data_IF_817397597242
#
_entry.id   IF_817397597242
#
_cell.length_a   1.000
_cell.length_b   1.000
_cell.length_c   1.000
_cell.angle_alpha   90.00
_cell.angle_beta   90.00
_cell.angle_gamma   90.00
#
_symmetry.space_group_name_H-M   'P 1'
#
loop_
_entity.id
_entity.type
_entity.pdbx_description
1 polymer ?
#
# COMPACT_ATOMS: atom_id res chain seq x y z
N UNK A 1 -74.58 -9.02 12.30
CA UNK A 1 -73.28 -9.63 13.02
C UNK A 1 -72.18 -8.66 11.99
N UNK A 2 -70.88 -8.02 12.51
CA UNK A 2 -70.29 -6.89 12.23
C UNK A 2 -69.15 -7.74 11.35
N UNK A 3 -68.89 -7.12 9.88
CA UNK A 3 -67.70 -7.70 9.47
C UNK A 3 -66.61 -6.31 9.60
N UNK A 4 -66.10 -6.06 10.05
CA UNK A 4 -64.73 -5.24 10.54
C UNK A 4 -63.85 -4.95 8.93
N UNK A 5 -63.73 -4.00 8.80
CA UNK A 5 -62.34 -3.53 7.28
C UNK A 5 -61.05 -3.46 8.15
N UNK A 6 -60.01 -3.53 7.78
CA UNK A 6 -58.54 -4.03 7.55
C UNK A 6 -57.90 -3.50 6.66
N UNK A 7 -57.84 -2.46 5.72
CA UNK A 7 -56.85 -1.86 4.94
C UNK A 7 -55.27 -1.99 5.75
N UNK A 8 -54.66 -2.54 5.04
CA UNK A 8 -53.26 -2.53 5.74
C UNK A 8 -51.91 -1.53 4.34
N UNK A 9 -52.15 -0.14 4.83
CA UNK A 9 -51.44 0.55 4.01
C UNK A 9 -49.38 0.32 4.68
N UNK A 10 -49.06 -0.68 3.91
CA UNK A 10 -47.54 -0.58 4.40
C UNK A 10 -47.12 0.65 3.63
N UNK A 11 -45.87 1.32 4.81
CA UNK A 11 -45.46 2.66 3.79
C UNK A 11 -44.17 1.58 3.95
N UNK A 12 -43.99 1.65 2.67
CA UNK A 12 -42.07 1.79 2.04
C UNK A 12 -41.32 2.94 2.39
N UNK A 13 -40.25 2.44 3.96
CA UNK A 13 -39.12 3.75 3.47
C UNK A 13 -38.40 3.72 2.61
N UNK A 14 -38.25 4.42 1.61
CA UNK A 14 -36.97 4.44 0.85
C UNK A 14 -35.92 4.79 0.86
N UNK A 15 -35.47 4.60 1.81
CA UNK A 15 -33.80 4.99 2.43
C UNK A 15 -33.13 4.94 0.48
N UNK A 16 -33.52 6.42 0.64
CA UNK A 16 -32.60 7.54 -0.71
C UNK A 16 -31.47 7.55 0.13
N UNK A 17 -30.37 6.46 -0.86
CA UNK A 17 -28.56 6.18 -0.64
C UNK A 17 -28.33 7.09 -1.68
N UNK A 18 -28.26 8.67 -0.89
CA UNK A 18 -27.58 9.87 -2.52
C UNK A 18 -26.65 9.39 -2.52
N UNK A 19 -26.09 9.29 -4.02
CA UNK A 19 -24.89 9.26 -4.90
C UNK A 19 -23.78 9.96 -3.55
N UNK A 20 -22.72 9.43 -3.12
CA UNK A 20 -21.75 10.21 -2.29
C UNK A 20 -21.36 11.02 -3.72
N UNK A 21 -21.19 12.32 -4.29
CA UNK A 21 -20.40 12.33 -4.92
C UNK A 21 -18.88 12.66 -5.12
N UNK A 22 -18.01 12.16 -5.76
CA UNK A 22 -16.56 12.12 -5.78
C UNK A 22 -15.95 12.99 -6.08
N UNK A 23 -14.81 13.32 -5.34
CA UNK A 23 -13.61 14.53 -5.85
C UNK A 23 -12.78 13.38 -6.56
N UNK A 24 -12.45 13.99 -7.99
CA UNK A 24 -10.88 13.31 -8.85
C UNK A 24 -9.84 14.23 -8.25
N UNK A 25 -8.69 13.33 -8.34
CA UNK A 25 -7.64 13.95 -8.81
C UNK A 25 -6.85 13.38 -9.84
N UNK A 26 -6.66 14.49 -10.87
CA UNK A 26 -5.59 13.53 -12.23
C UNK A 26 -4.56 13.44 -12.11
N UNK A 27 -3.45 12.60 -11.89
CA UNK A 27 -1.69 12.24 -11.91
C UNK A 27 -1.04 12.25 -13.22
N UNK A 28 -0.21 12.83 -13.39
CA UNK A 28 0.21 13.05 -15.10
C UNK A 28 1.10 11.83 -14.51
N UNK A 29 1.34 11.23 -16.00
CA UNK A 29 2.49 9.64 -16.08
C UNK A 29 3.84 10.13 -15.36
N UNK A 30 4.78 10.97 -15.39
CA UNK A 30 5.14 11.15 -14.66
C UNK A 30 5.36 10.47 -12.77
N UNK A 31 4.86 10.53 -12.91
CA UNK A 31 4.04 10.19 -11.02
C UNK A 31 3.61 8.93 -10.84
N UNK A 32 4.12 8.04 -9.97
CA UNK A 32 3.42 6.95 -9.77
C UNK A 32 2.98 6.71 -8.35
N UNK A 33 1.77 6.22 -8.01
CA UNK A 33 1.00 6.39 -7.19
C UNK A 33 1.04 5.20 -5.86
N UNK A 34 1.43 5.79 -5.11
CA UNK A 34 2.01 4.91 -3.51
C UNK A 34 0.92 4.68 -2.89
N UNK A 35 -0.07 5.37 -2.42
CA UNK A 35 -0.92 5.45 -1.09
C UNK A 35 -2.00 6.28 -1.31
N UNK A 36 -3.33 6.16 -0.38
CA UNK A 36 -4.20 7.26 -0.02
C UNK A 36 -4.32 6.94 1.59
N UNK A 37 -4.68 7.99 2.11
CA UNK A 37 -4.98 7.71 3.67
C UNK A 37 -4.71 6.84 4.31
N UNK A 38 -3.55 6.03 4.28
CA UNK A 38 -3.34 4.89 5.66
C UNK A 38 -3.80 3.95 4.40
N UNK A 39 -4.28 3.78 3.10
CA UNK A 39 -4.31 2.86 2.42
C UNK A 39 -3.26 2.17 0.90
N UNK A 40 -1.91 1.66 0.83
CA UNK A 40 -1.41 1.45 -0.39
C UNK A 40 -1.98 0.47 -1.15
N UNK A 41 -1.64 0.96 -2.40
CA UNK A 41 -2.18 0.79 -3.67
C UNK A 41 -1.24 -0.39 -4.14
N UNK A 42 -2.21 -1.87 -4.39
CA UNK A 42 -1.05 -2.64 -4.77
C UNK A 42 -0.76 -2.69 -6.65
N UNK A 43 1.00 -2.05 -6.52
CA UNK A 43 1.67 -1.78 -7.97
C UNK A 43 0.85 -2.72 -8.82
N UNK A 44 -0.23 -2.57 -9.13
CA UNK A 44 -0.40 -3.01 -10.99
C UNK A 44 -0.65 -2.40 -11.75
N UNK A 45 0.90 -2.81 -12.42
CA UNK A 45 1.82 -2.25 -13.68
C UNK A 45 0.48 -2.02 -14.84
N UNK A 46 -0.60 -2.70 -14.51
CA UNK A 46 -1.59 -3.15 -15.80
C UNK A 46 -2.73 -1.75 -15.48
N UNK A 47 -2.93 -1.17 -13.95
CA UNK A 47 -4.20 -0.74 -14.05
C UNK A 47 -3.44 0.40 -12.86
N UNK A 48 -2.34 1.09 -14.26
CA UNK A 48 -1.86 2.63 -13.32
C UNK A 48 -3.18 3.80 -13.68
N UNK A 49 -3.79 3.95 -11.90
CA UNK A 49 -4.82 4.84 -11.84
C UNK A 49 -4.63 6.66 -12.02
N UNK A 50 -4.68 6.90 -13.65
CA UNK A 50 -4.29 8.38 -13.70
C UNK A 50 -4.82 9.42 -13.43
N UNK A 51 -6.37 8.75 -12.39
CA UNK A 51 -7.74 9.38 -11.66
C UNK A 51 -8.01 8.82 -10.68
N UNK A 52 -7.66 9.48 -9.39
CA UNK A 52 -7.99 9.27 -8.14
C UNK A 52 -9.04 9.53 -7.71
N UNK A 53 -10.23 8.94 -6.86
CA UNK A 53 -11.57 8.89 -6.30
C UNK A 53 -11.23 9.05 -5.04
N UNK A 54 -12.21 9.97 -4.02
CA UNK A 54 -12.20 10.14 -3.02
C UNK A 54 -12.98 10.67 -2.68
N UNK A 55 -13.77 10.27 -1.29
CA UNK A 55 -14.75 11.66 -1.11
C UNK A 55 -14.19 13.22 -0.46
N UNK A 56 -14.95 13.94 -0.46
CA UNK A 56 -14.88 15.04 -0.31
C UNK A 56 -14.05 14.69 1.42
N UNK A 57 -13.26 15.79 1.86
CA UNK A 57 -12.33 15.58 2.89
C UNK A 57 -10.99 15.73 2.69
N UNK A 58 -10.25 15.69 4.27
CA UNK A 58 -8.95 15.84 3.78
C UNK A 58 -7.96 13.94 3.53
N UNK A 59 -7.34 14.61 2.82
CA UNK A 59 -6.54 13.68 1.96
C UNK A 59 -4.92 13.39 1.78
N UNK A 60 -4.31 12.44 2.47
CA UNK A 60 -3.26 11.89 2.23
C UNK A 60 -2.56 11.57 0.86
N UNK A 61 -1.93 11.85 0.12
CA UNK A 61 -1.71 10.89 -1.34
C UNK A 61 -0.14 11.11 -1.33
N UNK A 62 0.14 9.51 -1.00
CA UNK A 62 1.53 9.13 -1.07
C UNK A 62 1.99 8.95 -2.76
N UNK A 63 3.07 9.81 -3.24
CA UNK A 63 3.62 9.79 -4.93
C UNK A 63 5.52 9.73 -4.55
N UNK A 64 5.61 9.46 -5.99
CA UNK A 64 6.75 9.47 -6.38
C UNK A 64 7.29 10.14 -7.87
N UNK A 65 7.42 10.91 -8.18
CA UNK A 65 8.35 11.25 -9.61
C UNK A 65 9.15 10.06 -10.17
N UNK A 66 8.79 9.16 -10.97
CA UNK A 66 9.50 8.16 -12.00
C UNK A 66 9.79 8.56 -13.24
N UNK A 67 10.63 8.50 -13.95
CA UNK A 67 10.74 8.75 -15.85
C UNK A 67 11.81 7.84 -15.87
N UNK A 68 11.85 7.89 -17.40
CA UNK A 68 12.73 6.94 -18.08
C UNK A 68 13.95 8.13 -19.19
N UNK A 69 14.92 8.41 -18.87
CA UNK A 69 15.55 9.29 -19.64
C UNK A 69 16.26 8.43 -20.50
N UNK A 70 17.02 8.86 -21.37
CA UNK A 70 18.25 8.65 -22.54
C UNK A 70 19.66 8.38 -21.51
N UNK A 71 19.87 7.31 -21.42
CA UNK A 71 21.81 7.36 -21.01
C UNK A 71 22.70 8.14 -21.96
N UNK A 72 23.54 8.76 -20.99
CA UNK A 72 24.52 9.46 -21.75
C UNK A 72 25.81 8.36 -22.49
N UNK A 73 25.73 7.10 -21.67
CA UNK A 73 27.01 6.36 -21.85
C UNK A 73 26.39 5.16 -22.54
N UNK A 74 25.17 4.67 -22.82
CA UNK A 74 24.58 3.18 -23.66
C UNK A 74 23.12 3.97 -24.20
N UNK A 75 22.79 2.55 -25.40
CA UNK A 75 21.63 2.88 -25.85
C UNK A 75 20.27 2.42 -25.01
N UNK A 76 20.46 2.19 -23.32
CA UNK A 76 19.79 1.69 -22.77
C UNK A 76 18.95 2.77 -21.87
N UNK A 77 17.78 3.58 -22.01
CA UNK A 77 17.39 4.38 -20.83
C UNK A 77 17.29 4.04 -19.56
N UNK A 78 17.87 5.09 -19.17
CA UNK A 78 18.08 4.84 -17.10
C UNK A 78 16.90 4.88 -16.78
N UNK A 79 16.26 4.58 -15.53
CA UNK A 79 14.71 4.82 -14.98
C UNK A 79 15.55 5.59 -13.88
N UNK A 80 14.87 6.95 -14.04
CA UNK A 80 14.94 7.91 -12.38
C UNK A 80 14.01 7.87 -11.74
N UNK A 81 14.20 8.12 -10.39
CA UNK A 81 13.13 8.36 -9.57
C UNK A 81 13.35 9.11 -7.87
N UNK A 82 12.31 9.73 -7.41
CA UNK A 82 12.57 10.48 -6.22
C UNK A 82 12.39 9.72 -5.12
N UNK A 83 12.65 9.98 -4.13
CA UNK A 83 12.14 9.65 -2.72
C UNK A 83 10.57 10.18 -2.47
N UNK A 84 9.85 9.44 -2.14
CA UNK A 84 8.36 9.45 -1.61
C UNK A 84 8.34 10.87 -1.24
N UNK A 85 6.81 11.40 -1.33
CA UNK A 85 6.23 12.17 -1.09
C UNK A 85 4.60 12.50 -0.56
N UNK A 86 4.35 13.26 0.50
CA UNK A 86 3.05 13.07 0.46
C UNK A 86 2.58 14.62 0.27
N UNK A 87 1.30 14.13 -0.29
CA UNK A 87 0.65 15.74 -0.43
C UNK A 87 -0.71 15.03 0.22
N UNK A 88 -1.02 16.69 0.88
CA UNK A 88 -2.50 16.86 2.03
C UNK A 88 -3.15 17.19 0.99
N UNK A 89 -4.23 17.16 0.74
CA UNK A 89 -5.43 17.55 -0.17
C UNK A 89 -6.50 17.65 0.46
N UNK A 90 -7.27 19.07 0.58
CA UNK A 90 -8.79 19.52 1.07
C UNK A 90 -9.53 19.48 -0.19
N UNK A 91 -10.36 18.22 -0.18
CA UNK A 91 -10.93 17.90 -1.37
C UNK A 91 -12.26 18.31 -1.43
N UNK A 92 -12.90 19.56 -2.32
CA UNK A 92 -14.38 19.54 -1.91
C UNK A 92 -15.08 18.93 -2.60
N UNK A 93 -16.60 18.98 -2.25
CA UNK A 93 -17.74 18.04 -2.90
C UNK A 93 -17.41 18.07 -4.51
N UNK A 94 -17.44 17.08 -5.71
CA UNK A 94 -17.06 17.30 -6.84
C UNK A 94 -16.05 17.89 -7.53
N UNK A 95 -15.32 17.85 -6.56
CA UNK A 95 -13.43 18.67 -6.98
C UNK A 95 -13.10 17.90 -8.11
N UNK A 96 -12.76 18.77 -9.28
CA UNK A 96 -12.04 17.96 -10.30
C UNK A 96 -10.55 18.70 -9.99
N UNK A 97 -9.47 18.04 -9.57
CA UNK A 97 -8.12 18.33 -9.35
C UNK A 97 -7.40 17.82 -10.39
N UNK A 98 -6.21 18.46 -10.65
CA UNK A 98 -5.34 18.24 -11.53
C UNK A 98 -4.01 18.42 -11.00
N UNK A 99 -2.72 17.83 -10.51
CA UNK A 99 -1.33 17.42 -10.18
C UNK A 99 -0.65 17.97 -12.03
N UNK A 100 0.31 18.86 -11.35
CA UNK A 100 1.21 19.49 -12.04
C UNK A 100 2.76 19.35 -11.83
N UNK A 101 3.84 19.00 -12.30
CA UNK A 101 5.12 19.90 -11.18
C UNK A 101 5.25 21.16 -11.84
N UNK A 102 5.97 21.55 -10.52
CA UNK A 102 5.80 22.84 -10.38
C UNK A 102 7.08 23.30 -11.57
N UNK A 103 6.81 24.12 -12.24
CA UNK A 103 7.66 24.79 -13.13
C UNK A 103 7.09 24.48 -15.00
N UNK A 104 5.20 23.71 -14.70
CA UNK A 104 4.83 23.49 -15.81
C UNK A 104 4.85 21.98 -16.07
N UNK A 105 4.30 21.68 -17.53
CA UNK A 105 3.95 19.97 -17.37
C UNK A 105 5.19 19.28 -17.97
N UNK A 106 6.07 20.10 -18.85
CA UNK A 106 7.09 19.40 -19.18
C UNK A 106 8.74 19.71 -17.97
N UNK A 107 9.17 18.78 -17.51
CA UNK A 107 10.36 19.04 -16.63
C UNK A 107 11.37 18.76 -17.93
N UNK A 108 12.18 19.89 -17.38
CA UNK A 108 13.34 19.77 -18.20
C UNK A 108 14.52 19.15 -17.98
N UNK A 109 14.63 19.24 -16.81
CA UNK A 109 15.86 18.62 -16.04
C UNK A 109 15.42 17.88 -14.96
N UNK A 110 15.08 16.13 -15.74
CA UNK A 110 14.64 14.93 -14.87
C UNK A 110 15.61 14.62 -13.49
N UNK A 111 16.64 15.10 -13.48
CA UNK A 111 17.53 14.87 -12.41
C UNK A 111 17.46 15.49 -10.99
N UNK A 112 17.50 17.07 -11.73
CA UNK A 112 17.11 17.94 -10.61
C UNK A 112 15.96 17.52 -10.03
N UNK A 113 14.98 17.65 -11.10
CA UNK A 113 13.40 17.17 -10.32
C UNK A 113 13.55 16.29 -9.35
N UNK A 114 14.06 14.86 -9.99
CA UNK A 114 13.91 14.27 -8.74
C UNK A 114 14.30 14.13 -7.61
N UNK A 115 15.65 14.75 -7.16
CA UNK A 115 16.16 14.93 -6.32
C UNK A 115 15.09 15.85 -5.12
N UNK A 116 14.35 16.75 -6.09
CA UNK A 116 13.62 17.56 -4.85
C UNK A 116 12.18 18.11 -5.49
N UNK A 117 11.07 16.97 -5.84
CA UNK A 117 10.54 17.11 -6.58
C UNK A 117 9.42 18.30 -6.07
N UNK A 118 8.92 18.80 -6.78
CA UNK A 118 7.95 20.34 -6.48
C UNK A 118 6.77 20.03 -7.28
N UNK A 119 5.39 20.18 -6.55
CA UNK A 119 3.96 20.38 -8.00
C UNK A 119 2.83 21.28 -7.16
N UNK A 120 1.85 21.69 -7.99
CA UNK A 120 1.17 22.15 -8.23
C UNK A 120 -0.34 21.50 -8.21
N UNK A 121 -1.11 21.81 -7.44
CA UNK A 121 -2.45 21.28 -7.95
C UNK A 121 -3.53 22.43 -8.27
N UNK A 122 -4.23 22.50 -9.54
CA UNK A 122 -5.41 23.23 -9.49
C UNK A 122 -6.46 22.34 -9.71
N UNK A 123 -7.35 23.19 -9.83
CA UNK A 123 -9.07 22.90 -10.07
C UNK A 123 -9.47 22.43 -11.62
N UNK A 124 -10.35 22.51 -12.30
CA UNK A 124 -10.74 22.33 -13.39
C UNK A 124 -10.76 24.18 -14.28
N UNK A 125 -11.09 24.69 -13.23
CA UNK A 125 -10.83 26.08 -13.91
C UNK A 125 -9.16 26.40 -13.75
N UNK A 126 -8.34 25.65 -13.25
CA UNK A 126 -6.75 25.96 -13.47
C UNK A 126 -6.88 27.38 -12.11
N UNK A 127 -8.01 27.62 -10.93
CA UNK A 127 -7.46 28.07 -9.37
C UNK A 127 -6.52 27.10 -8.76
N UNK A 128 -5.49 27.63 -8.31
CA UNK A 128 -4.85 26.77 -7.20
C UNK A 128 -5.70 26.00 -5.72
N UNK A 129 -5.61 25.09 -5.98
CA UNK A 129 -6.16 24.27 -5.08
C UNK A 129 -5.65 24.51 -3.39
N UNK A 130 -5.84 24.14 -2.69
CA UNK A 130 -5.39 24.46 -0.99
C UNK A 130 -5.01 22.88 -0.58
N UNK A 131 -3.22 22.84 -0.63
CA UNK A 131 -2.52 21.40 -0.38
C UNK A 131 -1.56 22.11 0.07
N UNK A 132 -0.99 20.63 0.76
CA UNK A 132 0.44 20.67 1.54
C UNK A 132 1.24 19.78 1.20
N UNK A 133 2.86 20.10 0.99
CA UNK A 133 3.41 18.88 0.30
C UNK A 133 4.35 18.78 1.49
N UNK A 134 4.99 17.61 1.92
CA UNK A 134 5.69 16.94 2.83
C UNK A 134 6.85 15.88 2.39
N UNK A 135 7.86 16.71 2.25
CA UNK A 135 8.62 15.66 1.52
C UNK A 135 9.34 14.73 2.81
N UNK A 136 9.10 13.67 2.16
CA UNK A 136 9.67 12.23 3.09
C UNK A 136 11.63 11.81 2.44
N UNK A 137 12.02 12.11 3.42
CA UNK A 137 13.21 11.60 3.26
C UNK A 137 13.61 9.58 3.35
N UNK A 138 12.52 9.01 2.87
CA UNK A 138 12.47 7.61 3.04
C UNK A 138 12.10 7.36 1.97
N UNK A 139 12.77 6.01 2.20
CA UNK A 139 12.93 4.81 1.09
C UNK A 139 11.83 4.22 1.14
N UNK A 140 12.24 2.93 0.64
CA UNK A 140 10.95 2.12 -0.13
C UNK A 140 9.98 1.40 1.88
N UNK A 141 10.71 1.57 3.01
CA UNK A 141 9.99 1.31 4.53
C UNK A 141 9.44 2.65 4.62
N UNK A 142 9.14 3.92 3.69
CA UNK A 142 7.68 4.70 4.15
C UNK A 142 6.27 4.19 4.18
N UNK A 143 6.21 3.52 3.37
CA UNK A 143 4.60 2.60 3.09
C UNK A 143 4.58 1.58 4.64
N UNK A 144 5.43 0.79 4.74
CA UNK A 144 5.55 0.62 6.05
C UNK A 144 5.38 1.15 7.41
N UNK A 145 5.60 2.13 7.43
CA UNK A 145 5.61 3.37 8.44
C UNK A 145 4.55 3.75 8.38
N UNK A 146 3.56 4.25 7.35
CA UNK A 146 2.06 5.04 7.40
C UNK A 146 1.03 4.18 7.72
N UNK A 147 1.21 3.19 8.15
CA UNK A 147 0.37 2.14 8.35
C UNK A 147 0.00 0.72 9.29
N UNK A 148 1.55 0.88 10.00
CA UNK A 148 2.16 -0.60 10.38
C UNK A 148 1.29 -0.48 11.63
N UNK A 149 0.51 0.53 12.36
CA UNK A 149 -0.04 0.37 14.01
C UNK A 149 -1.27 0.20 13.95
N UNK A 150 -2.24 0.01 12.79
CA UNK A 150 -3.91 0.19 13.08
C UNK A 150 -4.44 -0.91 13.04
N UNK A 151 -3.95 -1.99 13.64
CA UNK A 151 -5.06 -3.31 14.15
C UNK A 151 -4.66 -3.69 15.61
N UNK A 152 -4.76 -3.16 16.95
CA UNK A 152 -5.18 -3.71 17.91
C UNK A 152 -6.05 -2.93 18.68
N UNK A 153 -7.39 -3.15 17.90
CA UNK A 153 -8.29 -2.82 19.23
C UNK A 153 -9.67 -3.93 18.23
N UNK A 154 -10.04 -4.53 19.78
CA UNK A 154 -11.37 -4.26 19.95
C UNK A 154 -11.61 -5.72 19.32
N UNK A 155 -11.76 -7.10 19.94
CA UNK A 155 -13.05 -8.25 19.88
C UNK A 155 -12.57 -9.20 21.18
N UNK A 156 -13.23 -8.66 22.05
CA UNK A 156 -13.15 -9.42 23.33
C UNK A 156 -14.10 -10.51 22.61
N UNK A 157 -14.57 -11.91 22.57
CA UNK A 157 -15.33 -12.44 23.36
C UNK A 157 -14.78 -13.96 23.54
N UNK A 158 -14.17 -14.82 24.44
CA UNK A 158 -14.63 -15.78 24.79
C UNK A 158 -15.85 -16.33 25.06
N UNK A 159 -16.22 -17.99 24.35
CA UNK A 159 -16.49 -18.78 25.49
C UNK A 159 -15.67 -19.77 25.04
N UNK A 160 -16.13 -21.25 25.83
CA UNK A 160 -15.20 -22.03 26.53
C UNK A 160 -15.43 -23.05 25.63
N UNK A 161 -14.42 -24.09 25.79
CA UNK A 161 -14.05 -25.46 25.50
C UNK A 161 -15.29 -26.35 24.79
N UNK A 162 -14.54 -27.32 24.40
CA UNK A 162 -14.31 -29.06 25.40
C UNK A 162 -13.24 -29.62 24.92
N UNK A 163 -12.34 -29.34 26.02
CA UNK A 163 -11.35 -30.77 25.90
C UNK A 163 -11.66 -32.08 25.47
N UNK A 164 -11.53 -33.34 25.18
CA UNK A 164 -11.32 -34.21 25.35
C UNK A 164 -9.68 -34.62 25.75
N UNK A 165 -9.88 -35.34 27.16
CA UNK A 165 -8.87 -35.89 28.43
C UNK A 165 -8.94 -36.92 27.95
N UNK A 166 -7.41 -37.75 28.09
CA UNK A 166 -7.15 -39.16 28.21
C UNK A 166 -6.99 -40.05 26.97
N UNK A 167 -5.94 -40.69 26.84
CA UNK A 167 -4.74 -41.74 27.07
C UNK A 167 -3.46 -41.76 26.60
N UNK A 168 -2.49 -42.06 27.27
CA UNK A 168 -1.63 -43.22 26.61
C UNK A 168 -1.17 -43.79 26.18
N UNK A 169 -0.34 -43.85 25.08
CA UNK A 169 1.19 -44.86 25.66
C UNK A 169 2.19 -44.34 24.71
N UNK A 170 3.18 -45.37 25.62
CA UNK A 170 4.82 -44.94 24.97
C UNK A 170 4.64 -45.60 23.74
N UNK A 171 5.89 -44.94 23.03
CA UNK A 171 7.09 -45.32 22.11
C UNK A 171 7.71 -44.32 21.68
N UNK A 172 9.22 -44.50 22.59
CA UNK A 172 10.31 -44.12 21.83
C UNK A 172 10.34 -44.70 20.55
N UNK A 173 11.14 -44.05 19.30
CA UNK A 173 12.00 -45.05 18.72
C UNK A 173 11.53 -44.89 17.27
N UNK A 174 12.95 -44.05 16.40
CA UNK A 174 13.23 -44.31 14.77
C UNK A 174 12.87 -42.71 14.50
N UNK A 175 13.98 -42.08 14.21
CA UNK A 175 14.13 -41.40 12.71
C UNK A 175 13.49 -41.69 11.61
N UNK A 176 12.61 -41.74 10.86
CA UNK A 176 12.14 -42.30 9.54
C UNK A 176 12.28 -40.50 8.83
N UNK A 177 13.31 -40.83 7.96
CA UNK A 177 14.26 -40.42 6.92
C UNK A 177 12.93 -40.42 5.85
N UNK A 178 11.95 -39.21 5.48
CA UNK A 178 11.46 -38.71 4.38
C UNK A 178 12.07 -38.03 3.50
N UNK A 179 12.51 -38.40 2.20
CA UNK A 179 13.51 -37.21 1.52
C UNK A 179 13.25 -35.63 1.58
N UNK A 180 13.55 -35.30 2.65
CA UNK A 180 13.54 -33.41 2.15
C UNK A 180 14.63 -34.00 1.18
N UNK A 181 14.02 -33.36 -0.27
CA UNK A 181 14.53 -33.06 -1.31
C UNK A 181 15.85 -31.87 -0.89
N UNK A 182 16.75 -32.56 -1.45
CA UNK A 182 18.37 -31.87 -1.11
C UNK A 182 18.17 -30.24 -1.63
N UNK A 183 18.40 -29.64 -1.24
CA UNK A 183 18.55 -28.29 -1.76
C UNK A 183 19.73 -28.08 -2.75
N UNK A 184 19.78 -27.92 -3.96
CA UNK A 184 20.57 -28.27 -5.11
C UNK A 184 22.02 -26.76 -4.41
N UNK A 185 22.50 -27.21 -4.67
CA UNK A 185 24.34 -26.56 -4.31
C UNK A 185 24.08 -25.59 -4.54
N UNK A 186 24.16 -24.43 -3.53
CA UNK A 186 24.14 -22.99 -4.24
C UNK A 186 25.79 -22.50 -3.82
N UNK A 187 26.06 -22.12 -5.53
CA UNK A 187 27.65 -21.66 -5.44
C UNK A 187 27.25 -20.28 -4.74
N UNK A 188 27.95 -20.65 -3.97
CA UNK A 188 28.39 -19.35 -2.95
C UNK A 188 29.84 -18.31 -2.95
N UNK A 189 30.26 -19.03 -4.05
CA UNK A 189 31.81 -18.53 -4.47
C UNK A 189 31.22 -16.73 -4.91
N UNK A 190 31.43 -15.47 -3.68
CA UNK A 190 32.03 -14.15 -4.35
C UNK A 190 30.32 -13.92 -3.57
N UNK A 191 28.96 -14.37 -3.19
CA UNK A 191 27.94 -13.94 -2.24
C UNK A 191 28.13 -13.17 -0.99
N UNK A 192 28.16 -12.13 -1.10
CA UNK A 192 28.36 -11.46 0.66
C UNK A 192 27.17 -12.07 1.78
N UNK A 193 27.93 -12.23 2.51
CA UNK A 193 27.00 -12.75 3.81
C UNK A 193 25.20 -12.29 3.88
N UNK A 194 25.14 -10.92 3.49
CA UNK A 194 24.15 -10.76 3.19
C UNK A 194 23.40 -11.10 2.28
N UNK A 195 23.79 -11.05 1.16
CA UNK A 195 22.85 -11.96 0.14
C UNK A 195 22.54 -12.92 0.69
N UNK A 196 23.35 -13.99 1.08
CA UNK A 196 22.73 -14.83 1.58
C UNK A 196 21.82 -15.55 2.75
N UNK A 197 21.41 -14.18 3.18
CA UNK A 197 21.02 -14.20 4.51
C UNK A 197 19.62 -13.54 3.46
N UNK A 198 19.45 -12.72 2.67
CA UNK A 198 18.16 -12.65 1.81
C UNK A 198 17.81 -13.54 0.58
N UNK A 199 18.33 -14.70 0.35
CA UNK A 199 18.39 -16.26 -0.22
C UNK A 199 17.35 -16.50 0.62
N UNK A 200 18.50 -17.06 1.87
CA UNK A 200 17.68 -17.95 3.39
C UNK A 200 16.02 -17.63 3.19
N UNK A 201 15.94 -16.24 3.24
CA UNK A 201 15.03 -15.25 4.03
C UNK A 201 13.60 -15.68 2.85
N UNK A 202 13.96 -15.64 1.61
CA UNK A 202 12.89 -15.74 0.67
C UNK A 202 12.72 -17.24 0.28
N UNK A 203 13.46 -18.25 0.84
CA UNK A 203 13.48 -19.69 0.73
C UNK A 203 12.34 -20.18 1.92
N UNK A 204 12.30 -19.42 2.87
CA UNK A 204 11.53 -19.65 4.15
C UNK A 204 10.17 -19.53 4.19
N UNK A 205 9.43 -20.83 4.93
CA UNK A 205 7.78 -20.04 4.83
C UNK A 205 7.81 -18.99 6.20
N UNK A 206 6.83 -18.40 6.18
CA UNK A 206 6.08 -17.25 6.74
C UNK A 206 6.50 -17.91 8.50
N UNK A 207 6.30 -18.86 9.26
CA UNK A 207 6.62 -19.27 10.75
C UNK A 207 8.55 -19.45 10.61
N UNK A 208 8.86 -20.16 10.01
CA UNK A 208 10.43 -19.89 9.91
C UNK A 208 10.71 -18.70 10.16
N UNK A 209 10.14 -17.18 9.39
CA UNK A 209 10.56 -16.24 9.07
C UNK A 209 10.25 -15.36 10.50
N UNK A 210 9.26 -15.54 10.91
CA UNK A 210 8.95 -15.15 12.61
C UNK A 210 9.68 -15.60 13.33
N UNK A 211 10.20 -16.88 13.48
CA UNK A 211 10.80 -17.06 14.44
C UNK A 211 12.21 -16.90 14.43
N UNK A 212 12.78 -16.70 13.17
CA UNK A 212 13.87 -15.92 13.02
C UNK A 212 14.09 -14.54 13.31
N UNK A 213 13.28 -13.48 13.16
CA UNK A 213 13.31 -12.40 13.47
C UNK A 213 12.91 -12.53 15.02
N UNK A 214 11.87 -13.03 15.90
CA UNK A 214 12.11 -12.97 17.36
C UNK A 214 13.34 -13.25 17.90
N UNK A 215 14.13 -13.97 17.59
CA UNK A 215 15.98 -14.40 17.43
C UNK A 215 16.67 -13.36 17.07
N UNK A 216 16.04 -12.75 16.23
CA UNK A 216 17.13 -11.69 15.58
C UNK A 216 17.02 -10.37 16.85
N UNK A 217 15.89 -10.08 16.88
CA UNK A 217 15.40 -8.92 18.41
C UNK A 217 15.70 -9.34 19.26
N UNK A 218 16.22 -10.91 20.03
CA UNK A 218 16.52 -11.23 21.31
C UNK A 218 18.40 -10.85 21.32
N UNK A 219 19.16 -11.04 19.85
CA UNK A 219 20.62 -10.76 19.76
C UNK A 219 20.68 -9.46 20.09
N UNK A 220 20.42 -8.31 20.01
CA UNK A 220 20.43 -6.93 20.28
C UNK A 220 20.00 -6.38 21.59
#
# INVERSE_FOLDING_TARGET
MKTSVSAAVAIGAALTSSPLSAASLTIPMAFEFIALNGQMIERSLVMRKDELQFAPGHHEIALRYSDMIESDFNDTPESIRSAAFIITLDASDDGDYVLVPAGGEVIRNPREFAAAPEVVITDEDGAAAKFTLTRTDVTRDFAASLYGNETRVGSDESPPAPAPSASADVVENVFGKAPAAAPLPIDTAGASPADMLQLWWRRADEKTRKEFLGWAIDQL
#
